data_IF_853889037711
#
_entry.id   IF_853889037711
#
_cell.length_a   1.000
_cell.length_b   1.000
_cell.length_c   1.000
_cell.angle_alpha   90.00
_cell.angle_beta   90.00
_cell.angle_gamma   90.00
#
_symmetry.space_group_name_H-M   'P 1'
#
loop_
_entity.id
_entity.type
_entity.pdbx_description
1 polymer ?
#
# COMPACT_ATOMS: atom_id res chain seq x y z
N UNK A 1 -24.44 9.89 16.28
CA UNK A 1 -24.35 8.19 15.18
C UNK A 1 -23.12 8.22 14.33
N UNK A 2 -22.52 7.84 14.99
CA UNK A 2 -21.45 7.12 13.47
C UNK A 2 -22.09 6.21 12.76
N UNK A 3 -22.58 6.29 11.65
CA UNK A 3 -22.61 5.19 10.71
C UNK A 3 -21.81 4.25 10.77
N UNK A 4 -21.90 2.75 10.43
CA UNK A 4 -21.39 1.50 10.03
C UNK A 4 -21.37 2.08 8.80
N UNK A 5 -20.00 2.19 7.57
CA UNK A 5 -20.14 2.21 6.25
C UNK A 5 -19.18 1.34 5.11
N UNK A 6 -20.23 0.01 5.20
CA UNK A 6 -18.42 -0.26 3.88
C UNK A 6 -17.86 0.28 2.89
N UNK A 7 -16.66 -0.10 2.91
CA UNK A 7 -15.68 0.33 2.34
C UNK A 7 -14.56 -0.81 2.04
N UNK A 8 -13.80 -0.75 1.06
CA UNK A 8 -12.91 -1.68 0.56
C UNK A 8 -11.59 -0.83 1.62
N UNK A 9 -11.31 -1.92 2.21
CA UNK A 9 -10.28 -1.85 2.62
C UNK A 9 -8.74 -2.85 2.55
N UNK A 10 -7.37 -2.32 2.90
CA UNK A 10 -6.20 -3.14 1.95
C UNK A 10 -5.43 -4.20 3.27
N UNK A 11 -5.29 -4.86 2.69
CA UNK A 11 -4.40 -6.23 3.20
C UNK A 11 -2.78 -5.43 3.87
N UNK A 12 -2.49 -4.10 4.38
CA UNK A 12 -1.30 -2.88 4.85
C UNK A 12 -1.91 -2.93 6.12
N UNK A 13 -0.39 -3.23 7.05
CA UNK A 13 -0.50 -3.26 8.27
C UNK A 13 -0.27 -1.55 8.50
N UNK A 14 -1.48 -1.02 9.32
CA UNK A 14 -1.93 0.13 10.18
C UNK A 14 -1.69 1.25 8.94
N UNK A 15 -1.76 1.23 7.68
CA UNK A 15 -1.57 2.30 6.91
C UNK A 15 -2.16 3.64 6.81
N UNK A 16 -3.10 3.43 7.45
CA UNK A 16 -3.45 5.19 8.03
C UNK A 16 -2.67 5.67 8.77
N UNK A 17 -2.09 4.96 9.75
CA UNK A 17 -1.16 5.34 11.00
C UNK A 17 0.43 5.70 10.41
N UNK A 18 0.95 4.80 9.47
CA UNK A 18 2.18 4.99 9.17
C UNK A 18 2.38 5.45 7.58
N UNK A 19 3.78 5.12 7.34
CA UNK A 19 3.85 5.38 5.83
C UNK A 19 3.61 4.32 4.77
N UNK A 20 3.51 4.79 3.88
CA UNK A 20 2.86 3.29 2.97
C UNK A 20 3.63 2.29 2.55
N UNK A 21 5.47 3.02 2.49
CA UNK A 21 6.33 1.95 2.97
C UNK A 21 6.24 1.02 3.78
N UNK A 22 6.34 1.43 4.88
CA UNK A 22 6.18 0.83 6.51
C UNK A 22 5.36 -0.38 5.98
N UNK A 23 3.95 0.03 6.06
CA UNK A 23 2.76 -0.54 5.89
C UNK A 23 3.02 -2.04 5.03
N UNK A 24 3.25 -1.82 3.69
CA UNK A 24 3.64 -2.85 3.02
C UNK A 24 4.76 -3.72 3.70
N UNK A 25 5.56 -3.21 4.11
CA UNK A 25 7.00 -4.04 4.40
C UNK A 25 6.47 -4.65 5.58
N UNK A 26 5.57 -4.15 6.81
CA UNK A 26 5.11 -5.03 7.90
C UNK A 26 3.70 -5.88 7.64
N UNK A 27 3.36 -6.09 6.36
CA UNK A 27 2.54 -6.71 6.09
C UNK A 27 2.46 -7.87 5.63
N UNK A 28 2.12 -9.15 6.41
CA UNK A 28 2.31 -10.78 6.46
C UNK A 28 2.26 -10.89 4.59
N UNK A 29 0.70 -10.50 3.85
CA UNK A 29 0.44 -10.57 2.77
C UNK A 29 1.76 -10.01 1.83
N UNK A 30 2.06 -9.25 1.43
CA UNK A 30 2.69 -8.46 0.66
C UNK A 30 4.05 -9.24 1.19
N UNK A 31 4.36 -9.04 2.30
CA UNK A 31 5.78 -9.58 2.88
C UNK A 31 6.30 -10.77 2.12
N UNK A 32 4.91 -11.74 2.24
CA UNK A 32 4.99 -13.46 1.79
C UNK A 32 5.05 -13.13 0.12
N UNK A 33 4.36 -12.48 -0.21
CA UNK A 33 4.26 -12.26 -1.85
C UNK A 33 5.31 -11.92 -2.87
N UNK A 34 6.17 -10.89 -2.07
CA UNK A 34 7.01 -10.42 -2.20
C UNK A 34 8.51 -11.15 -2.15
N UNK A 35 8.50 -11.54 -0.99
CA UNK A 35 9.78 -11.96 -0.03
C UNK A 35 10.64 -10.83 0.23
N UNK A 36 10.15 -9.90 1.08
CA UNK A 36 10.76 -8.99 1.52
C UNK A 36 12.04 -9.05 2.51
N UNK A 37 12.07 -10.42 2.97
CA UNK A 37 13.07 -11.15 3.60
C UNK A 37 14.53 -11.01 2.80
N UNK A 38 14.28 -10.90 1.41
CA UNK A 38 15.50 -10.58 0.61
C UNK A 38 15.44 -9.26 0.30
N UNK A 39 16.87 -9.16 -0.22
CA UNK A 39 16.90 -7.85 -1.20
C UNK A 39 16.06 -7.65 -2.26
N UNK A 40 15.92 -8.52 -3.27
CA UNK A 40 15.09 -8.60 -4.33
C UNK A 40 13.55 -8.15 -3.95
N UNK A 41 13.34 -8.85 -2.74
CA UNK A 41 11.62 -8.24 -2.36
C UNK A 41 11.88 -7.65 -2.01
N UNK A 42 12.71 -6.79 -1.28
CA UNK A 42 12.39 -4.99 -1.05
C UNK A 42 12.97 -4.15 -2.16
N UNK A 43 13.83 -4.33 -3.60
CA UNK A 43 13.45 -3.88 -4.77
C UNK A 43 11.89 -4.20 -5.57
N UNK A 44 11.57 -5.33 -5.43
CA UNK A 44 10.32 -5.64 -5.95
C UNK A 44 9.62 -4.34 -5.17
N UNK A 45 9.48 -4.00 -3.70
CA UNK A 45 8.29 -3.14 -2.97
C UNK A 45 8.99 -1.87 -3.64
N UNK A 46 9.87 -1.32 -3.55
CA UNK A 46 10.36 -0.15 -4.08
C UNK A 46 10.31 0.02 -5.52
N UNK A 47 10.49 -0.93 -6.55
CA UNK A 47 9.60 -0.51 -8.16
C UNK A 47 8.26 -0.61 -8.19
N UNK A 48 7.16 -1.39 -7.01
CA UNK A 48 6.09 -1.01 -7.26
C UNK A 48 5.36 -0.13 -6.65
N UNK A 49 6.53 0.83 -5.72
CA UNK A 49 6.11 2.22 -5.33
C UNK A 49 6.45 3.23 -6.55
N UNK A 50 7.52 2.82 -7.28
CA UNK A 50 7.80 3.74 -8.20
C UNK A 50 7.22 3.14 -9.65
N UNK A 51 6.49 2.20 -9.97
CA UNK A 51 5.46 2.40 -10.73
C UNK A 51 4.21 2.62 -10.31
N UNK A 52 3.60 2.94 -9.31
CA UNK A 52 2.49 3.97 -8.79
C UNK A 52 2.74 5.29 -9.27
N UNK A 53 4.13 5.83 -9.63
CA UNK A 53 4.08 7.11 -9.94
C UNK A 53 4.42 7.96 -8.85
N UNK A 54 4.93 7.24 -7.57
CA UNK A 54 4.66 7.94 -6.44
C UNK A 54 6.63 8.24 -5.76
N UNK A 55 6.19 9.81 -5.57
CA UNK A 55 7.63 10.02 -5.42
C UNK A 55 8.44 9.23 -3.65
N UNK A 56 9.17 8.77 -3.61
CA UNK A 56 9.51 7.75 -2.51
C UNK A 56 9.92 8.45 -1.07
N UNK A 57 10.24 10.15 -1.58
CA UNK A 57 9.79 10.94 0.15
C UNK A 57 9.05 10.58 0.61
N UNK A 58 7.60 10.74 -0.19
CA UNK A 58 6.20 10.60 -0.06
C UNK A 58 5.47 9.35 0.07
N UNK A 59 5.83 8.31 -0.21
CA UNK A 59 5.81 6.59 0.18
C UNK A 59 6.72 6.64 1.86
N UNK A 60 7.26 7.33 2.10
CA UNK A 60 7.91 7.30 3.58
C UNK A 60 7.47 7.90 4.66
N UNK A 61 6.66 9.03 4.18
CA UNK A 61 6.03 9.94 4.79
C UNK A 61 4.98 9.57 5.30
N UNK A 62 4.35 9.60 6.79
CA UNK A 62 2.94 9.12 7.25
C UNK A 62 2.36 9.31 6.70
N UNK A 63 0.76 8.26 6.49
CA UNK A 63 0.09 8.79 5.51
C UNK A 63 -0.94 9.42 5.85
N UNK A 64 -0.56 10.29 7.02
CA UNK A 64 -1.85 11.25 7.69
C UNK A 64 -1.42 12.69 7.00
N UNK A 65 0.04 12.79 6.52
CA UNK A 65 0.69 13.48 6.52
C UNK A 65 0.79 13.90 4.69
N UNK A 66 0.65 12.76 3.64
CA UNK A 66 0.89 12.36 2.44
C UNK A 66 -0.17 13.36 1.82
N UNK A 67 0.57 14.49 0.63
CA UNK A 67 -0.42 15.28 -0.22
C UNK A 67 -1.52 14.61 -0.69
N UNK A 68 -2.50 15.19 -0.20
CA UNK A 68 -3.92 15.53 -0.24
C UNK A 68 -4.17 14.78 -2.18
N UNK A 69 -3.35 14.87 -2.87
CA UNK A 69 -3.67 14.48 -4.37
C UNK A 69 -3.00 13.22 -4.69
N UNK A 70 -2.26 13.02 -3.97
CA UNK A 70 -1.59 11.47 -3.86
C UNK A 70 -2.59 10.50 -3.16
N UNK A 71 -3.31 10.77 -2.30
CA UNK A 71 -4.46 9.72 -1.03
C UNK A 71 -5.42 9.92 -1.94
N UNK A 72 -5.92 10.61 -2.85
CA UNK A 72 -6.74 10.48 -3.78
C UNK A 72 -6.59 9.64 -4.75
N UNK A 73 -5.79 9.49 -4.83
CA UNK A 73 -5.01 8.17 -6.53
C UNK A 73 -4.65 6.93 -5.57
N UNK A 74 -4.25 7.10 -4.57
CA UNK A 74 -3.39 5.61 -4.23
C UNK A 74 -4.58 4.81 -4.75
N UNK A 75 -5.82 4.44 -4.23
CA UNK A 75 -6.72 3.28 -4.28
C UNK A 75 -6.31 2.82 -6.00
N UNK A 76 -6.76 3.53 -6.56
CA UNK A 76 -6.74 3.58 -8.21
C UNK A 76 -5.60 2.51 -8.51
N UNK A 77 -3.91 3.24 -8.60
CA UNK A 77 -2.96 3.33 -8.63
C UNK A 77 -2.03 2.15 -7.56
N UNK A 78 -2.64 1.50 -6.30
CA UNK A 78 -2.67 0.29 -6.22
C UNK A 78 -3.54 -0.63 -6.96
N UNK A 79 -4.52 -1.01 -7.13
CA UNK A 79 -5.20 -1.87 -7.71
C UNK A 79 -4.63 -2.23 -9.27
N UNK A 80 -4.27 -0.92 -9.55
CA UNK A 80 -3.95 -1.03 -10.98
C UNK A 80 -2.68 -2.14 -10.73
N UNK A 81 -1.23 -1.37 -10.39
CA UNK A 81 0.15 -2.51 -10.11
C UNK A 81 -0.24 -3.34 -9.44
N UNK A 82 -0.42 -3.95 -7.91
CA UNK A 82 -0.72 -4.57 -7.56
C UNK A 82 -0.87 -5.73 -7.85
N UNK A 83 -1.35 -6.39 -9.33
CA UNK A 83 -1.52 -7.68 -10.35
C UNK A 83 -0.65 -7.77 -10.78
N UNK A 84 0.46 -6.98 -11.41
CA UNK A 84 1.81 -6.89 -11.60
C UNK A 84 2.52 -7.45 -10.84
N UNK A 85 2.37 -7.67 -9.63
CA UNK A 85 3.58 -7.58 -8.38
C UNK A 85 3.12 -9.78 -7.83
N UNK A 86 1.36 -9.99 -8.23
CA UNK A 86 1.46 -11.36 -7.66
C UNK A 86 0.75 -10.31 -6.54
N UNK A 87 0.27 -9.29 -6.11
CA UNK A 87 -0.87 -8.92 -4.88
C UNK A 87 -2.23 -8.80 -5.76
N UNK A 88 -2.59 -9.84 -6.01
CA UNK A 88 -3.79 -10.45 -6.53
C UNK A 88 -5.57 -9.82 -5.69
N UNK A 89 -5.16 -9.71 -4.29
CA UNK A 89 -6.16 -9.58 -3.18
C UNK A 89 -5.74 -8.67 -2.47
N UNK A 90 -5.29 -7.53 -2.69
CA UNK A 90 -4.78 -6.47 -1.65
C UNK A 90 -5.62 -5.94 -1.00
N UNK A 91 -6.53 -5.46 -1.75
CA UNK A 91 -8.33 -5.07 -0.92
C UNK A 91 -9.04 -6.60 -0.58
N UNK A 92 -9.61 -5.97 0.28
CA UNK A 92 -10.98 -6.47 0.27
C UNK A 92 -11.85 -5.89 1.07
N UNK A 93 -13.69 -5.88 1.07
CA UNK A 93 -14.37 -5.16 1.69
C UNK A 93 -14.86 -5.98 3.21
N UNK A 94 -14.62 -4.18 3.73
CA UNK A 94 -14.58 -4.14 5.10
C UNK A 94 -15.49 -3.09 6.11
N UNK A 95 -15.48 -2.30 7.03
CA UNK A 95 -16.68 -1.63 7.55
C UNK A 95 -15.85 -0.41 8.24
#
# INVERSE_FOLDING_TARGET
>A
DEILRVEDDYRLMLWRHWSLFEAMYHSSYVATKLGIWRQEGKRKLNELLLKMGFPLSQCQENYTEMEIGLKKILPEKLEDMAPMFGLNEISYPSF
#
